data_IF_386647239736
#
_entry.id   IF_386647239736
#
_cell.length_a   1.000
_cell.length_b   1.000
_cell.length_c   1.000
_cell.angle_alpha   90.00
_cell.angle_beta   90.00
_cell.angle_gamma   90.00
#
_symmetry.space_group_name_H-M   'P 1'
#
loop_
_entity.id
_entity.type
_entity.pdbx_description
1 polymer ?
#
# COMPACT_ATOMS: atom_id res chain seq x y z
N UNK A 1 4.20 6.89 14.55
CA UNK A 1 3.12 6.87 15.87
C UNK A 1 2.40 5.83 15.32
N UNK A 2 1.01 6.39 14.63
CA UNK A 2 0.14 5.67 14.36
C UNK A 2 -0.15 4.11 14.44
N UNK A 3 0.73 3.81 13.28
CA UNK A 3 1.34 2.36 12.73
C UNK A 3 1.76 1.55 14.20
N UNK A 4 2.46 2.38 14.49
CA UNK A 4 3.42 1.74 15.39
C UNK A 4 2.62 1.06 16.55
N UNK A 5 1.29 1.55 17.07
CA UNK A 5 0.26 0.64 18.32
C UNK A 5 0.34 -0.66 17.70
N UNK A 6 -0.30 -1.02 15.83
CA UNK A 6 -0.40 -2.06 15.56
C UNK A 6 0.50 -3.16 16.09
N UNK A 7 1.42 -2.33 15.51
CA UNK A 7 3.57 -3.53 15.19
C UNK A 7 3.16 -3.57 16.71
N UNK A 8 3.34 -2.65 18.15
CA UNK A 8 3.20 -3.01 19.33
C UNK A 8 2.24 -4.08 19.72
N UNK A 9 1.32 -4.04 19.22
CA UNK A 9 -0.35 -5.03 19.53
C UNK A 9 0.33 -6.69 19.13
N UNK A 10 1.02 -6.76 17.98
CA UNK A 10 1.54 -7.67 17.49
C UNK A 10 2.86 -8.17 17.58
N UNK A 11 3.82 -7.37 18.40
CA UNK A 11 4.85 -7.93 18.90
C UNK A 11 5.62 -9.11 18.73
N UNK A 12 4.62 -9.81 19.47
CA UNK A 12 5.49 -11.19 19.60
C UNK A 12 5.30 -12.16 18.48
N UNK A 13 4.45 -11.94 17.81
CA UNK A 13 4.12 -12.67 16.08
C UNK A 13 5.64 -12.22 15.28
N UNK A 14 5.79 -10.90 15.48
CA UNK A 14 6.67 -10.06 14.85
C UNK A 14 8.57 -10.74 15.39
N UNK A 15 8.37 -11.00 16.62
CA UNK A 15 9.49 -11.57 17.07
C UNK A 15 9.82 -12.81 16.69
N UNK A 16 8.77 -13.44 16.81
CA UNK A 16 8.66 -14.93 16.58
C UNK A 16 9.05 -14.97 14.92
N UNK A 17 8.37 -13.92 13.59
CA UNK A 17 8.75 -14.35 12.54
C UNK A 17 10.14 -14.04 12.31
N UNK A 18 10.71 -12.77 12.97
CA UNK A 18 12.34 -12.38 13.00
C UNK A 18 13.50 -12.91 13.30
N UNK A 19 12.95 -14.11 14.51
CA UNK A 19 14.16 -15.49 15.02
C UNK A 19 14.03 -16.26 13.79
N UNK A 20 13.17 -16.52 13.58
CA UNK A 20 12.39 -17.69 12.87
C UNK A 20 13.35 -17.48 11.18
N UNK A 21 13.41 -16.39 10.52
CA UNK A 21 14.04 -15.92 9.45
C UNK A 21 15.61 -15.92 9.85
N UNK A 22 16.30 -15.28 11.19
CA UNK A 22 17.48 -15.28 11.17
C UNK A 22 17.88 -16.16 11.34
N UNK A 23 16.99 -17.91 12.04
CA UNK A 23 17.57 -19.04 11.82
C UNK A 23 17.68 -19.33 11.16
N UNK A 24 16.99 -19.48 10.17
CA UNK A 24 16.87 -20.09 8.59
C UNK A 24 18.27 -19.38 7.97
N UNK A 25 18.15 -18.46 7.55
CA UNK A 25 19.54 -17.32 7.37
C UNK A 25 20.96 -17.71 7.84
N UNK A 26 20.90 -17.69 9.17
CA UNK A 26 22.21 -18.39 9.99
C UNK A 26 22.25 -20.39 9.81
N UNK A 27 21.23 -20.85 9.54
CA UNK A 27 21.41 -22.01 8.63
C UNK A 27 21.75 -22.21 7.41
N UNK A 28 21.73 -21.60 6.32
CA UNK A 28 21.68 -21.37 4.97
C UNK A 28 23.18 -20.99 4.73
N UNK A 29 23.57 -20.42 5.96
CA UNK A 29 25.16 -20.01 5.15
C UNK A 29 26.23 -20.97 5.56
N UNK A 30 25.98 -22.17 6.61
CA UNK A 30 26.50 -23.60 6.85
C UNK A 30 26.34 -24.58 5.65
N UNK A 31 25.30 -23.97 4.26
CA UNK A 31 25.25 -25.59 3.04
C UNK A 31 27.22 -25.05 2.65
N UNK A 32 27.27 -24.14 2.02
CA UNK A 32 28.59 -23.77 1.83
C UNK A 32 29.85 -24.22 2.28
N UNK A 33 29.74 -24.21 3.57
CA UNK A 33 30.77 -24.53 4.45
C UNK A 33 30.71 -26.33 4.23
N UNK A 34 29.63 -27.34 4.52
CA UNK A 34 29.50 -28.91 4.50
C UNK A 34 29.93 -28.64 2.97
N UNK A 35 29.62 -28.49 1.76
CA UNK A 35 30.10 -28.54 0.48
C UNK A 35 31.25 -28.27 0.35
N UNK A 36 32.25 -27.37 1.10
CA UNK A 36 33.45 -27.60 0.98
C UNK A 36 34.16 -28.41 1.53
N UNK A 37 33.65 -28.77 2.66
CA UNK A 37 34.63 -29.94 3.60
C UNK A 37 34.40 -31.09 2.55
N UNK A 38 33.01 -31.72 2.12
CA UNK A 38 33.08 -32.85 1.32
C UNK A 38 34.03 -32.39 -0.03
N UNK A 39 34.32 -31.58 -0.55
CA UNK A 39 35.32 -31.22 -1.81
C UNK A 39 36.37 -31.24 -1.24
N UNK A 40 36.94 -30.80 -0.35
CA UNK A 40 38.44 -30.94 0.32
C UNK A 40 38.83 -32.82 0.87
N UNK A 41 37.87 -33.37 1.59
CA UNK A 41 37.88 -34.44 1.77
C UNK A 41 37.68 -35.44 0.29
N UNK A 42 37.07 -35.04 -0.61
CA UNK A 42 37.47 -35.56 -1.96
C UNK A 42 38.72 -35.54 -3.01
N UNK A 43 39.31 -34.07 -2.51
CA UNK A 43 40.90 -33.86 -3.17
C UNK A 43 41.69 -34.48 -2.51
N UNK A 44 41.72 -34.72 -1.05
CA UNK A 44 42.92 -35.39 -0.43
C UNK A 44 42.72 -36.84 0.11
N UNK A 45 41.87 -37.39 -0.83
CA UNK A 45 41.28 -38.85 -1.06
C UNK A 45 41.08 -39.34 0.67
N UNK A 46 41.36 -38.47 1.71
CA UNK A 46 40.97 -38.74 2.87
C UNK A 46 39.82 -39.08 3.24
N UNK A 47 38.58 -38.73 2.84
CA UNK A 47 37.27 -39.00 3.39
C UNK A 47 36.65 -40.02 3.14
N UNK A 48 36.45 -40.54 4.33
CA UNK A 48 35.44 -41.50 4.53
C UNK A 48 33.62 -41.57 3.64
N UNK A 49 33.51 -42.86 3.85
CA UNK A 49 32.10 -42.94 2.99
C UNK A 49 30.68 -42.40 4.33
N UNK A 50 31.50 -42.75 5.61
CA UNK A 50 30.99 -42.26 7.05
C UNK A 50 30.34 -41.12 6.83
N UNK A 51 31.57 -40.11 6.85
CA UNK A 51 31.87 -38.24 6.20
C UNK A 51 30.99 -37.91 5.33
N UNK A 52 31.07 -38.83 4.43
CA UNK A 52 30.26 -38.00 3.51
C UNK A 52 28.83 -37.98 3.70
N UNK A 53 28.60 -39.23 4.20
CA UNK A 53 26.80 -39.71 4.47
C UNK A 53 26.67 -38.40 5.42
N UNK A 54 27.21 -38.28 6.54
CA UNK A 54 27.23 -37.36 7.59
C UNK A 54 27.00 -36.10 6.84
N UNK A 55 27.92 -35.44 6.28
CA UNK A 55 27.48 -33.94 5.68
C UNK A 55 26.43 -33.94 4.42
N UNK A 56 25.76 -34.95 3.72
CA UNK A 56 24.71 -34.77 3.14
C UNK A 56 23.68 -35.05 3.83
N UNK A 57 23.52 -35.52 5.10
CA UNK A 57 22.41 -35.75 6.29
C UNK A 57 22.34 -34.43 7.27
N UNK A 58 23.97 -33.55 7.33
CA UNK A 58 23.54 -32.17 7.47
C UNK A 58 23.36 -31.47 6.86
N UNK A 59 23.29 -31.61 5.08
CA UNK A 59 22.66 -30.67 4.39
C UNK A 59 20.58 -30.69 4.08
N UNK A 60 21.11 -32.09 4.42
CA UNK A 60 19.64 -32.33 4.13
C UNK A 60 18.71 -32.01 5.33
N UNK A 61 19.01 -31.95 6.79
CA UNK A 61 18.42 -31.14 7.93
C UNK A 61 18.24 -29.72 7.75
N UNK A 62 19.32 -29.53 7.38
CA UNK A 62 19.33 -27.64 7.13
C UNK A 62 18.51 -27.74 5.80
N UNK A 63 18.30 -28.69 4.97
CA UNK A 63 17.00 -27.91 4.02
C UNK A 63 16.12 -28.17 4.49
N UNK A 64 15.63 -29.58 5.07
CA UNK A 64 14.09 -29.34 6.00
C UNK A 64 14.18 -28.05 7.46
N UNK A 65 15.28 -27.78 7.69
CA UNK A 65 14.89 -26.49 8.65
C UNK A 65 14.22 -25.23 8.19
N UNK A 66 15.30 -24.98 6.67
CA UNK A 66 15.22 -23.93 5.67
C UNK A 66 13.87 -23.94 5.21
N UNK A 67 13.08 -25.26 4.81
CA UNK A 67 11.81 -25.51 4.48
C UNK A 67 10.42 -25.02 5.14
N UNK A 68 10.45 -25.52 6.38
CA UNK A 68 9.92 -24.97 7.57
C UNK A 68 10.17 -24.25 8.23
N UNK A 69 11.59 -23.49 8.57
CA UNK A 69 11.50 -22.10 8.58
C UNK A 69 11.28 -21.00 7.83
N UNK A 70 10.84 -21.22 6.58
CA UNK A 70 10.86 -20.49 5.33
C UNK A 70 9.02 -20.42 5.30
N UNK A 71 7.96 -21.83 5.72
CA UNK A 71 7.11 -21.83 5.76
C UNK A 71 6.50 -20.77 7.51
N UNK A 72 7.06 -20.66 8.55
CA UNK A 72 7.11 -20.13 9.82
C UNK A 72 7.38 -18.82 9.35
N UNK A 73 8.11 -18.03 8.81
CA UNK A 73 8.69 -16.46 8.78
C UNK A 73 7.30 -16.31 8.22
N UNK A 74 7.44 -16.62 7.00
CA UNK A 74 5.81 -15.73 6.35
C UNK A 74 4.57 -16.05 6.81
N UNK A 75 4.34 -17.54 7.87
CA UNK A 75 3.39 -17.02 7.97
C UNK A 75 3.29 -16.05 9.08
N UNK A 76 4.39 -15.90 10.12
CA UNK A 76 4.10 -14.81 11.52
C UNK A 76 4.05 -13.43 10.52
N UNK A 77 5.00 -13.32 9.57
CA UNK A 77 5.24 -11.52 9.26
C UNK A 77 4.42 -11.42 8.17
N UNK A 78 4.13 -11.92 7.25
CA UNK A 78 2.88 -12.08 5.84
C UNK A 78 1.96 -12.14 6.49
N UNK A 79 1.45 -12.78 7.62
CA UNK A 79 -0.20 -13.45 8.27
C UNK A 79 -0.26 -12.16 9.12
N UNK A 80 1.07 -11.52 10.07
CA UNK A 80 0.44 -10.16 10.82
C UNK A 80 0.22 -9.14 10.33
N UNK A 81 0.89 -8.99 9.04
CA UNK A 81 0.53 -7.63 7.72
C UNK A 81 -0.82 -7.95 7.27
N UNK A 82 -1.07 -9.31 7.38
CA UNK A 82 -2.53 -9.51 6.39
C UNK A 82 -3.46 -8.86 7.62
N UNK A 83 -3.61 -9.69 9.23
CA UNK A 83 -4.14 -9.15 10.06
C UNK A 83 -4.44 -7.97 10.26
N UNK A 84 -3.28 -6.64 10.51
CA UNK A 84 -3.02 -5.13 10.64
C UNK A 84 -4.02 -4.92 9.05
N UNK A 85 -3.94 -5.43 8.22
CA UNK A 85 -4.66 -5.07 6.96
C UNK A 85 -6.29 -4.70 7.45
N UNK A 86 -6.43 -5.96 7.08
CA UNK A 86 -7.93 -6.18 7.64
C UNK A 86 -8.42 -5.06 8.66
N UNK A 87 -7.65 -4.93 10.27
CA UNK A 87 -8.25 -4.51 10.73
C UNK A 87 -8.12 -2.89 10.94
N UNK A 88 -7.27 -2.26 10.01
CA UNK A 88 -7.23 -1.08 9.30
C UNK A 88 -8.05 -0.77 8.56
N UNK A 89 -9.07 -1.71 8.00
CA UNK A 89 -10.26 -1.35 7.29
C UNK A 89 -11.46 -1.51 7.47
N UNK A 90 -11.32 -2.37 8.75
CA UNK A 90 -13.01 -2.40 9.13
C UNK A 90 -12.35 -1.29 10.35
N UNK A 91 -11.69 -0.75 11.06
CA UNK A 91 -11.39 0.69 11.51
C UNK A 91 -11.77 2.08 10.65
N UNK A 92 -10.98 1.66 9.53
CA UNK A 92 -11.44 2.68 8.10
C UNK A 92 -12.84 2.75 8.12
N UNK A 93 -13.30 1.80 7.92
CA UNK A 93 -15.29 1.70 7.59
C UNK A 93 -16.11 1.89 8.47
N UNK A 94 -15.39 1.21 9.58
CA UNK A 94 -16.49 1.81 10.77
C UNK A 94 -16.35 3.35 11.12
N UNK A 95 -15.02 4.11 10.90
CA UNK A 95 -14.83 5.34 10.73
C UNK A 95 -15.78 6.39 9.85
N UNK A 96 -15.52 5.71 8.84
CA UNK A 96 -16.36 6.87 7.39
C UNK A 96 -18.02 6.56 7.66
N UNK A 97 -18.42 5.17 8.31
CA UNK A 97 -19.79 5.18 8.45
C UNK A 97 -20.04 6.19 9.78
N UNK A 98 -19.66 6.83 10.11
CA UNK A 98 -19.58 8.27 11.37
C UNK A 98 -19.37 9.83 10.55
N UNK A 99 -19.20 9.67 9.29
CA UNK A 99 -19.26 10.85 8.80
C UNK A 99 -19.89 11.50 8.31
N UNK A 100 -20.39 12.71 8.41
CA UNK A 100 -21.10 13.64 7.52
C UNK A 100 -21.11 13.43 6.31
N UNK A 101 -22.34 14.04 5.71
CA UNK A 101 -22.26 13.89 4.45
C UNK A 101 -21.70 15.48 3.73
N UNK A 102 -21.20 16.20 4.09
CA UNK A 102 -20.22 17.22 3.76
C UNK A 102 -18.46 16.49 3.54
N UNK A 103 -18.53 15.83 3.98
CA UNK A 103 -17.10 14.89 4.21
C UNK A 103 -17.09 13.78 2.97
N UNK A 104 -18.13 13.40 2.34
CA UNK A 104 -18.69 12.73 1.73
C UNK A 104 -18.71 13.75 0.00
N UNK A 105 -19.16 14.91 0.22
CA UNK A 105 -19.03 15.79 -1.16
C UNK A 105 -17.86 16.35 -1.01
N UNK A 106 -16.63 16.76 -0.18
CA UNK A 106 -14.91 17.01 0.00
C UNK A 106 -14.30 15.95 -0.90
N UNK A 107 -14.85 15.08 -0.31
CA UNK A 107 -14.11 13.39 -0.86
C UNK A 107 -14.67 12.91 -2.36
N UNK A 108 -14.23 12.54 -3.38
CA UNK A 108 -14.23 11.65 -4.20
C UNK A 108 -14.67 10.36 -4.04
N UNK A 109 -15.88 9.29 -3.72
CA UNK A 109 -15.49 8.02 -3.64
C UNK A 109 -14.54 7.13 -4.30
N UNK A 110 -14.35 7.71 -5.14
CA UNK A 110 -13.36 6.92 -5.90
C UNK A 110 -11.92 6.78 -5.30
N UNK A 111 -11.67 8.23 -5.01
CA UNK A 111 -10.32 8.44 -4.11
C UNK A 111 -10.69 7.47 -2.62
N UNK A 112 -11.72 7.01 -2.19
CA UNK A 112 -11.97 6.57 -0.75
C UNK A 112 -11.58 5.31 -1.11
N UNK A 113 -12.12 4.78 -2.40
CA UNK A 113 -12.20 3.03 -3.03
C UNK A 113 -10.52 2.99 -3.11
N UNK A 114 -9.64 3.61 -3.86
CA UNK A 114 -8.08 3.87 -3.48
C UNK A 114 -7.72 3.90 -2.34
N UNK A 115 -8.14 4.32 -1.36
CA UNK A 115 -7.56 4.17 0.11
C UNK A 115 -7.81 2.59 0.59
N UNK A 116 -9.25 1.79 0.25
CA UNK A 116 -9.16 0.87 0.72
C UNK A 116 -8.78 -0.39 -0.14
N UNK A 117 -7.85 -0.03 -1.27
CA UNK A 117 -7.70 -0.97 -1.84
C UNK A 117 -5.52 -0.92 -2.17
N UNK A 118 -5.58 0.58 -2.45
CA UNK A 118 -4.24 0.27 -3.25
C UNK A 118 -3.30 0.90 -1.70
N UNK A 119 -3.59 1.83 -1.13
CA UNK A 119 -2.92 2.56 -0.35
C UNK A 119 -2.78 1.47 1.42
N UNK A 120 -4.29 0.65 1.31
CA UNK A 120 -3.78 -0.70 2.53
C UNK A 120 -2.78 -2.06 1.88
N UNK A 121 -2.99 -2.08 0.70
CA UNK A 121 -2.05 -2.94 -0.21
C UNK A 121 -0.58 -2.55 0.02
N UNK A 122 -0.09 -1.08 -0.11
CA UNK A 122 0.87 -0.12 0.33
C UNK A 122 1.50 -0.53 1.78
N UNK A 123 0.73 -0.01 2.67
CA UNK A 123 1.14 -0.72 3.97
C UNK A 123 1.06 -1.80 4.68
N UNK A 124 0.42 -2.92 3.65
CA UNK A 124 0.86 -4.12 4.07
C UNK A 124 1.98 -4.80 3.36
N UNK A 125 2.57 -4.22 1.93
CA UNK A 125 4.17 -4.51 2.04
C UNK A 125 4.76 -4.11 2.62
N UNK A 126 4.66 -2.74 3.06
CA UNK A 126 5.81 -2.16 3.73
C UNK A 126 5.63 -2.80 5.74
N UNK A 127 5.03 -3.57 6.09
CA UNK A 127 4.67 -4.33 7.30
C UNK A 127 5.16 -5.53 7.12
N UNK A 128 4.78 -5.83 6.06
CA UNK A 128 5.31 -7.66 5.92
C UNK A 128 6.72 -7.30 4.92
N UNK A 129 6.52 -7.67 3.38
CA UNK A 129 7.69 -7.80 2.85
C UNK A 129 8.46 -6.78 2.89
N UNK A 130 8.86 -5.68 3.63
CA UNK A 130 10.02 -4.56 3.37
C UNK A 130 10.38 -4.99 4.62
N UNK A 131 10.02 -5.63 5.92
CA UNK A 131 10.66 -5.93 6.81
C UNK A 131 12.19 -7.24 6.46
N UNK A 132 11.01 -8.17 6.16
CA UNK A 132 11.99 -8.67 5.28
C UNK A 132 13.06 -8.56 4.77
N UNK A 133 12.61 -7.72 3.33
CA UNK A 133 13.97 -6.90 2.29
C UNK A 133 14.83 -6.38 3.28
N UNK A 134 14.62 -5.65 4.63
CA UNK A 134 15.70 -5.08 5.05
C UNK A 134 15.87 -6.17 6.12
N UNK A 135 16.02 -6.73 6.44
CA UNK A 135 16.48 -8.06 7.26
C UNK A 135 17.44 -8.75 7.18
N UNK A 136 16.86 -9.29 5.43
CA UNK A 136 17.81 -9.92 4.56
C UNK A 136 18.87 -9.37 3.70
N UNK A 137 18.88 -8.12 3.67
CA UNK A 137 19.63 -7.13 3.12
C UNK A 137 21.22 -6.55 4.37
N UNK A 138 20.73 -6.68 5.57
CA UNK A 138 21.39 -6.29 6.81
C UNK A 138 21.87 -7.39 7.33
N UNK A 139 21.26 -8.51 7.94
CA UNK A 139 21.39 -9.73 8.44
C UNK A 139 22.07 -10.34 7.23
N UNK A 140 21.69 -11.21 6.59
CA UNK A 140 22.19 -12.35 5.60
C UNK A 140 23.64 -11.55 5.12
N UNK A 141 23.83 -9.91 4.67
CA UNK A 141 25.35 -9.88 4.23
C UNK A 141 25.97 -9.80 5.09
N UNK A 142 25.64 -9.13 6.70
CA UNK A 142 26.53 -9.79 7.54
C UNK A 142 26.72 -10.49 8.47
N UNK A 143 26.34 -11.87 8.28
CA UNK A 143 26.68 -13.57 8.03
C UNK A 143 27.05 -13.89 7.12
N UNK A 144 26.80 -13.75 6.11
CA UNK A 144 27.43 -14.34 4.82
C UNK A 144 29.09 -13.67 5.07
N UNK A 145 29.17 -12.24 4.32
CA UNK A 145 30.59 -11.28 5.12
C UNK A 145 31.18 -12.44 6.23
N UNK A 146 30.61 -11.99 7.02
CA UNK A 146 31.51 -12.80 8.72
C UNK A 146 32.22 -14.17 8.20
N UNK A 147 31.37 -15.09 7.32
CA UNK A 147 31.80 -16.57 7.72
C UNK A 147 32.53 -16.52 6.48
N UNK A 148 32.32 -15.72 5.63
CA UNK A 148 33.36 -15.68 4.32
C UNK A 148 34.93 -15.03 4.62
N UNK A 149 34.87 -13.74 5.40
CA UNK A 149 36.62 -13.04 6.42
C UNK A 149 37.02 -14.77 7.37
N UNK A 150 35.83 -15.39 7.88
CA UNK A 150 36.46 -16.32 8.84
C UNK A 150 36.90 -17.95 8.51
N UNK A 151 35.89 -18.18 7.58
CA UNK A 151 35.99 -19.11 6.97
C UNK A 151 36.87 -19.52 5.74
N UNK A 152 37.14 -18.45 5.16
CA UNK A 152 37.82 -18.43 3.82
C UNK A 152 39.27 -17.84 4.03
N UNK A 153 39.19 -16.32 3.63
CA UNK A 153 40.55 -15.27 3.88
C UNK A 153 40.02 -14.06 3.74
N UNK A 154 40.47 -13.20 4.60
CA UNK A 154 39.96 -11.49 4.61
C UNK A 154 39.85 -10.99 3.45
N UNK A 155 41.78 -11.29 3.01
CA UNK A 155 42.32 -10.02 1.93
C UNK A 155 40.97 -10.53 0.41
N UNK A 156 40.84 -12.10 0.03
CA UNK A 156 40.00 -12.34 -1.02
C UNK A 156 38.62 -11.62 -0.72
N UNK A 157 38.15 -12.02 0.64
CA UNK A 157 36.51 -11.55 0.71
C UNK A 157 36.23 -9.48 0.64
N UNK A 158 37.08 -9.13 0.56
CA UNK A 158 37.39 -7.53 0.76
C UNK A 158 37.70 -7.48 -1.03
N UNK A 159 38.38 -8.25 -2.22
CA UNK A 159 38.32 -8.13 -3.10
C UNK A 159 37.09 -8.38 -3.70
N UNK A 160 36.06 -9.30 -3.06
CA UNK A 160 34.91 -9.69 -3.78
C UNK A 160 34.20 -9.17 -3.64
N UNK A 161 33.82 -7.81 -2.53
CA UNK A 161 33.62 -7.09 -2.22
C UNK A 161 32.93 -5.48 -2.70
N UNK A 162 34.06 -5.66 -3.75
CA UNK A 162 34.31 -3.90 -4.34
C UNK A 162 33.33 -3.69 -5.37
N UNK A 163 33.32 -5.24 -6.06
CA UNK A 163 32.02 -5.24 -7.44
C UNK A 163 30.68 -4.81 -6.81
N UNK A 164 30.50 -5.54 -5.40
CA UNK A 164 28.93 -5.62 -5.22
C UNK A 164 29.12 -3.85 -4.65
N UNK A 165 30.03 -3.45 -3.95
CA UNK A 165 29.76 -2.02 -3.79
C UNK A 165 29.48 -0.87 -4.89
N UNK A 166 30.27 -1.40 -6.16
CA UNK A 166 30.14 -0.76 -7.17
C UNK A 166 28.39 -0.67 -7.74
N UNK A 167 27.63 -1.91 -7.77
CA UNK A 167 26.44 -2.14 -8.36
C UNK A 167 25.54 -1.66 -6.93
N UNK A 168 25.89 -1.45 -5.89
CA UNK A 168 24.95 -0.95 -4.73
C UNK A 168 24.96 0.62 -4.97
N UNK A 169 25.61 1.40 -4.87
CA UNK A 169 26.37 2.91 -5.70
C UNK A 169 25.78 3.33 -6.67
N UNK A 170 25.74 2.24 -8.07
CA UNK A 170 25.42 2.49 -9.21
C UNK A 170 23.79 2.12 -9.28
N UNK A 171 23.21 1.08 -8.69
CA UNK A 171 22.04 0.91 -8.56
C UNK A 171 20.72 2.49 -7.72
N UNK A 172 21.86 2.75 -6.70
CA UNK A 172 21.28 4.04 -6.23
C UNK A 172 21.48 4.97 -7.41
N UNK A 173 22.31 5.03 -7.62
CA UNK A 173 22.80 6.55 -8.85
C UNK A 173 21.56 6.66 -10.10
N UNK A 174 21.05 5.04 -10.49
CA UNK A 174 20.10 5.53 -11.63
C UNK A 174 19.00 4.97 -11.49
N UNK A 175 18.56 4.77 -9.90
CA UNK A 175 17.20 4.42 -9.60
C UNK A 175 16.28 5.77 -9.58
N UNK A 176 17.02 7.08 -9.25
CA UNK A 176 16.90 8.15 -9.42
C UNK A 176 16.43 8.38 -10.92
N UNK A 177 17.21 8.39 -11.97
CA UNK A 177 16.65 8.04 -12.99
C UNK A 177 15.51 7.53 -13.63
N UNK A 178 15.63 5.92 -13.38
CA UNK A 178 14.63 5.28 -13.30
C UNK A 178 12.94 6.12 -13.18
N UNK A 179 13.18 6.53 -11.93
CA UNK A 179 12.17 6.84 -11.33
C UNK A 179 11.33 7.84 -12.14
N UNK A 180 11.85 9.05 -12.00
CA UNK A 180 12.03 10.00 -13.00
C UNK A 180 10.96 9.45 -14.67
N UNK A 181 11.54 8.83 -15.01
CA UNK A 181 11.11 7.94 -16.75
C UNK A 181 9.48 7.19 -15.85
N UNK A 182 9.69 6.46 -15.12
CA UNK A 182 8.62 5.72 -14.69
C UNK A 182 7.21 6.77 -14.47
N UNK A 183 8.05 8.22 -13.97
CA UNK A 183 6.63 9.14 -13.38
C UNK A 183 6.60 9.68 -15.01
N UNK A 184 7.13 9.97 -16.32
CA UNK A 184 7.12 10.88 -17.51
C UNK A 184 6.29 9.56 -17.89
N UNK A 185 6.43 8.37 -17.87
CA UNK A 185 5.48 7.51 -18.46
C UNK A 185 4.23 7.43 -18.01
N UNK A 186 3.94 7.34 -16.15
CA UNK A 186 2.63 7.38 -15.49
C UNK A 186 2.00 8.33 -15.88
N UNK A 187 2.36 9.90 -16.23
CA UNK A 187 1.88 10.95 -16.62
C UNK A 187 1.12 10.37 -18.06
N UNK A 188 1.97 9.78 -18.99
CA UNK A 188 1.25 9.68 -20.39
C UNK A 188 0.59 8.55 -20.37
N UNK A 189 0.07 7.54 -19.38
CA UNK A 189 -0.63 6.34 -19.17
C UNK A 189 -1.95 7.50 -18.77
N UNK A 190 -2.09 7.92 -17.77
CA UNK A 190 -3.01 8.73 -17.17
C UNK A 190 -3.52 9.81 -18.54
N UNK A 191 -3.07 10.67 -18.87
CA UNK A 191 -3.27 11.31 -20.41
C UNK A 191 -3.76 10.61 -21.20
N UNK A 192 -3.75 9.04 -21.94
CA UNK A 192 -4.10 8.25 -22.43
C UNK A 192 -5.45 7.82 -21.98
N UNK A 193 -5.69 7.58 -20.62
CA UNK A 193 -6.81 6.81 -19.73
C UNK A 193 -7.46 8.04 -19.69
N UNK A 194 -7.48 9.27 -19.77
CA UNK A 194 -8.74 10.17 -19.83
C UNK A 194 -8.76 10.31 -20.88
N UNK A 195 -8.35 10.21 -21.79
CA UNK A 195 -9.00 10.60 -23.28
C UNK A 195 -9.57 9.68 -23.78
N UNK A 196 -9.11 8.35 -23.43
CA UNK A 196 -10.35 7.01 -23.23
C UNK A 196 -11.51 7.32 -22.67
N UNK A 197 -11.66 7.51 -21.55
CA UNK A 197 -12.59 8.07 -20.57
C UNK A 197 -13.35 8.85 -21.31
N UNK A 198 -12.76 10.21 -22.07
CA UNK A 198 -13.45 11.18 -22.39
C UNK A 198 -14.21 10.89 -23.85
N UNK A 199 -13.37 9.73 -24.71
CA UNK A 199 -14.33 9.70 -26.01
C UNK A 199 -15.43 8.49 -25.54
N UNK A 200 -14.83 7.78 -24.94
CA UNK A 200 -16.28 6.94 -24.84
C UNK A 200 -17.51 7.65 -23.59
N UNK A 201 -17.54 8.66 -23.28
CA UNK A 201 -18.58 9.14 -22.28
C UNK A 201 -19.07 10.00 -23.22
N UNK A 202 -18.54 10.73 -24.40
CA UNK A 202 -19.08 11.52 -25.65
C UNK A 202 -18.93 10.46 -26.99
N UNK A 203 -19.10 9.19 -26.91
CA UNK A 203 -19.71 8.29 -27.49
C UNK A 203 -20.54 8.67 -29.01
N UNK A 204 -21.48 9.33 -28.12
CA UNK A 204 -22.59 9.30 -29.01
C UNK A 204 -22.25 10.50 -30.17
N UNK A 205 -21.51 11.93 -29.92
CA UNK A 205 -21.15 12.77 -30.28
C UNK A 205 -20.47 12.51 -31.29
N UNK A 206 -19.05 11.75 -30.84
CA UNK A 206 -18.12 11.01 -31.67
C UNK A 206 -19.34 10.31 -33.33
N UNK A 207 -19.86 9.84 -32.76
CA UNK A 207 -20.83 9.08 -33.38
C UNK A 207 -21.42 9.96 -34.52
N UNK A 208 -22.15 10.97 -33.97
CA UNK A 208 -23.38 11.64 -34.70
C UNK A 208 -22.48 12.84 -35.59
N UNK A 209 -21.25 13.12 -35.52
CA UNK A 209 -20.67 13.85 -36.15
C UNK A 209 -19.72 13.09 -36.97
N UNK A 210 -19.74 11.67 -36.94
CA UNK A 210 -18.23 11.03 -38.05
C UNK A 210 -17.27 11.42 -37.65
N UNK A 211 -16.88 11.33 -36.47
CA UNK A 211 -15.41 11.84 -35.94
C UNK A 211 -14.10 10.94 -35.58
N UNK A 212 -15.25 9.25 -35.81
CA UNK A 212 -14.38 8.33 -35.75
C UNK A 212 -13.04 8.74 -36.17
N UNK A 213 -12.13 8.73 -37.34
CA UNK A 213 -11.51 8.54 -37.68
C UNK A 213 -10.20 9.79 -37.61
N UNK A 214 -10.73 10.57 -37.05
CA UNK A 214 -10.02 11.80 -35.83
C UNK A 214 -9.86 11.58 -34.92
N UNK A 215 -10.70 10.88 -33.87
CA UNK A 215 -10.60 10.01 -32.87
C UNK A 215 -9.38 8.55 -32.60
N UNK A 216 -9.63 7.92 -33.60
CA UNK A 216 -8.55 7.11 -33.59
C UNK A 216 -6.98 7.96 -34.21
N UNK A 217 -7.15 8.71 -34.77
CA UNK A 217 -5.52 9.56 -34.92
C UNK A 217 -5.32 10.07 -33.45
N UNK A 218 -6.00 10.41 -33.08
CA UNK A 218 -5.73 11.20 -31.76
C UNK A 218 -5.12 10.18 -30.89
N UNK A 219 -6.13 9.06 -30.83
CA UNK A 219 -5.74 7.74 -29.63
C UNK A 219 -4.25 7.32 -30.31
N UNK A 220 -4.27 7.26 -31.85
CA UNK A 220 -2.57 6.84 -32.03
C UNK A 220 -1.61 7.07 -31.73
N UNK A 221 -2.00 8.46 -31.56
CA UNK A 221 -0.52 9.60 -31.48
C UNK A 221 -0.17 9.67 -29.77
N UNK A 222 -1.10 9.42 -29.15
CA UNK A 222 -1.29 9.55 -27.64
C UNK A 222 -0.52 8.21 -26.78
N UNK A 223 -0.97 7.03 -27.79
CA UNK A 223 -0.57 5.62 -27.63
C UNK A 223 0.91 5.60 -28.04
N UNK A 224 1.50 6.27 -29.57
CA UNK A 224 2.75 6.48 -29.69
C UNK A 224 3.14 6.89 -28.47
N UNK A 225 3.08 8.18 -27.87
CA UNK A 225 3.95 8.68 -26.72
C UNK A 225 3.94 8.12 -25.84
N UNK A 226 3.00 7.22 -24.97
CA UNK A 226 3.20 6.55 -24.16
C UNK A 226 4.05 4.86 -24.81
N UNK A 227 3.87 4.55 -25.52
CA UNK A 227 5.16 3.39 -26.35
C UNK A 227 6.34 4.35 -26.54
N UNK A 228 6.53 5.47 -26.49
CA UNK A 228 8.18 5.67 -26.45
C UNK A 228 8.89 6.22 -25.40
N UNK A 229 7.88 6.42 -24.33
CA UNK A 229 8.32 6.63 -22.83
C UNK A 229 8.16 5.05 -22.66
N UNK A 230 7.63 4.26 -22.45
CA UNK A 230 7.94 3.26 -22.12
C UNK A 230 9.11 2.04 -22.72
N UNK A 231 9.11 2.70 -23.96
CA UNK A 231 10.77 2.33 -24.80
C UNK A 231 12.26 2.62 -24.24
N UNK A 232 11.98 4.43 -23.71
CA UNK A 232 13.27 4.32 -23.01
C UNK A 232 13.41 3.55 -21.48
N UNK A 233 12.20 3.85 -21.18
CA UNK A 233 12.80 2.72 -19.68
C UNK A 233 13.32 1.28 -19.97
N UNK A 234 12.73 0.87 -21.02
CA UNK A 234 12.94 -0.42 -21.40
C UNK A 234 14.52 -0.74 -21.81
N UNK A 235 14.70 0.30 -22.92
CA UNK A 235 16.04 0.35 -23.61
C UNK A 235 17.35 0.95 -22.09
N UNK A 236 16.91 1.42 -21.35
CA UNK A 236 18.02 1.79 -20.34
C UNK A 236 17.82 0.15 -19.28
N UNK A 237 17.06 -0.46 -19.05
CA UNK A 237 16.82 -1.64 -17.96
C UNK A 237 17.17 -2.56 -18.90
N UNK A 238 17.30 -2.87 -20.21
CA UNK A 238 18.20 -3.27 -21.40
C UNK A 238 19.58 -3.05 -20.95
N UNK A 239 19.82 -1.63 -20.82
CA UNK A 239 21.32 -1.86 -20.49
C UNK A 239 21.75 -2.28 -19.04
N UNK A 240 21.09 -1.85 -18.03
CA UNK A 240 21.21 -1.85 -16.79
C UNK A 240 21.47 -3.44 -16.36
N UNK A 241 20.62 -4.52 -16.87
CA UNK A 241 20.29 -5.86 -16.15
C UNK A 241 21.68 -6.32 -16.70
N UNK A 242 21.82 -6.18 -18.13
CA UNK A 242 23.41 -6.93 -18.23
C UNK A 242 24.34 -6.51 -17.63
N UNK A 243 24.63 -5.26 -17.38
CA UNK A 243 25.53 -4.67 -16.93
C UNK A 243 25.89 -5.50 -15.50
N UNK A 244 24.80 -4.94 -14.74
CA UNK A 244 24.86 -5.94 -13.25
C UNK A 244 25.29 -7.40 -13.21
N UNK A 245 24.62 -8.18 -14.47
CA UNK A 245 25.58 -9.16 -14.61
C UNK A 245 26.80 -9.55 -14.54
N UNK A 246 27.47 -8.76 -15.58
CA UNK A 246 28.67 -8.35 -15.88
C UNK A 246 29.79 -8.25 -14.11
N UNK A 247 29.19 -6.82 -13.77
CA UNK A 247 29.50 -6.65 -12.67
C UNK A 247 29.86 -7.82 -11.55
N UNK A 248 28.89 -8.40 -11.64
CA UNK A 248 28.29 -9.80 -10.74
C UNK A 248 29.64 -11.30 -11.18
N UNK A 249 30.08 -10.94 -12.27
CA UNK A 249 30.50 -12.03 -13.41
C UNK A 249 32.39 -11.33 -13.04
N UNK A 250 32.74 -10.13 -13.16
CA UNK A 250 33.51 -9.62 -12.55
C UNK A 250 34.10 -9.83 -11.09
N UNK A 251 33.31 -10.10 -9.99
CA UNK A 251 33.18 -10.58 -8.69
C UNK A 251 33.90 -11.87 -9.02
N UNK A 252 32.86 -13.18 -10.12
CA UNK A 252 33.32 -14.10 -10.02
C UNK A 252 34.31 -14.47 -10.26
N UNK A 253 34.85 -13.55 -11.68
CA UNK A 253 36.43 -13.78 -12.09
C UNK A 253 37.60 -13.89 -10.86
N UNK A 254 37.25 -12.20 -10.51
CA UNK A 254 38.19 -12.06 -9.17
C UNK A 254 38.80 -13.05 -8.42
N UNK A 255 36.96 -13.76 -8.09
CA UNK A 255 37.29 -14.49 -7.25
C UNK A 255 37.47 -15.92 -7.27
N UNK A 256 37.82 -16.19 -9.14
CA UNK A 256 38.14 -17.60 -9.36
C UNK A 256 39.79 -17.43 -9.79
N UNK A 257 40.13 -16.11 -10.47
CA UNK A 257 42.01 -15.70 -10.41
C UNK A 257 42.47 -15.76 -8.68
N UNK A 258 41.62 -14.61 -8.11
CA UNK A 258 42.75 -14.81 -6.89
C UNK A 258 42.63 -15.64 -6.12
N UNK A 259 41.13 -16.33 -5.65
CA UNK A 259 40.91 -17.46 -5.01
C UNK A 259 41.60 -18.63 -5.47
N UNK A 260 41.91 -18.90 -7.01
CA UNK A 260 42.47 -19.68 -7.64
C UNK A 260 44.17 -20.20 -7.37
N UNK A 261 44.55 -19.11 -7.49
CA UNK A 261 46.08 -18.60 -7.32
C UNK A 261 46.25 -18.64 -5.69
N UNK A 262 45.45 -18.22 -4.55
CA UNK A 262 45.40 -18.61 -3.11
C UNK A 262 45.38 -20.25 -3.02
N UNK A 263 44.63 -21.33 -3.28
CA UNK A 263 44.60 -22.38 -3.90
C UNK A 263 45.80 -23.47 -4.48
N UNK A 264 46.07 -22.53 -5.39
CA UNK A 264 47.67 -23.36 -5.96
C UNK A 264 48.49 -23.16 -4.99
N UNK A 265 48.79 -22.15 -4.81
CA UNK A 265 50.13 -21.44 -3.65
C UNK A 265 49.45 -22.38 -1.77
N UNK A 266 48.05 -22.60 -2.03
CA UNK A 266 48.01 -23.82 -1.16
C UNK A 266 47.69 -23.18 0.37
N UNK A 267 47.71 -21.33 0.00
CA UNK A 267 47.07 -21.06 1.29
C UNK A 267 45.14 -21.20 1.05
N UNK A 268 44.85 -21.43 0.86
CA UNK A 268 43.36 -22.08 1.05
C UNK A 268 43.04 -23.18 0.28
N UNK A 269 42.08 -24.17 0.82
CA UNK A 269 41.86 -25.43 0.29
C UNK A 269 40.89 -24.81 -0.93
N UNK A 270 40.76 -26.42 -2.07
CA UNK A 270 39.92 -26.13 -2.99
C UNK A 270 38.46 -26.01 -2.18
N UNK A 271 38.04 -26.69 -1.22
CA UNK A 271 36.61 -26.84 -0.85
C UNK A 271 36.35 -25.57 -0.05
N UNK A 272 37.70 -24.54 0.05
CA UNK A 272 37.55 -22.94 1.02
C UNK A 272 36.92 -22.31 -0.39
N UNK A 273 37.51 -22.64 -1.47
CA UNK A 273 37.31 -22.01 -2.68
C UNK A 273 35.76 -22.12 -3.43
N UNK A 274 35.55 -23.84 -2.99
CA UNK A 274 34.23 -23.54 -3.77
C UNK A 274 33.63 -22.88 -2.78
N UNK A 275 33.14 -22.87 -1.79
CA UNK A 275 32.33 -22.41 -0.77
C UNK A 275 32.65 -21.01 -0.89
N UNK A 276 33.80 -19.85 -1.08
CA UNK A 276 33.83 -19.00 -1.62
C UNK A 276 32.82 -18.21 -2.58
N UNK A 277 32.92 -19.04 -3.62
CA UNK A 277 31.86 -19.07 -4.72
C UNK A 277 30.16 -19.01 -4.26
N UNK A 278 29.67 -20.31 -3.60
CA UNK A 278 28.63 -20.11 -3.21
C UNK A 278 28.27 -18.66 -2.21
N UNK A 279 29.44 -18.54 -1.44
CA UNK A 279 29.45 -16.98 -0.64
C UNK A 279 28.76 -16.41 -1.66
N UNK A 280 29.44 -15.89 -2.52
CA UNK A 280 29.54 -14.87 -3.69
C UNK A 280 28.14 -14.70 -3.77
N UNK A 281 27.47 -15.94 -4.56
CA UNK A 281 26.36 -15.68 -4.80
C UNK A 281 25.23 -15.66 -4.00
N UNK A 282 25.44 -15.76 -2.86
CA UNK A 282 23.98 -15.59 -1.64
C UNK A 282 24.18 -13.99 -1.42
N UNK A 283 25.27 -13.41 -1.72
CA UNK A 283 25.12 -12.17 -1.75
C UNK A 283 24.28 -11.07 -2.63
N UNK A 284 24.00 -11.60 -3.58
CA UNK A 284 23.05 -11.14 -4.93
C UNK A 284 22.17 -10.43 -4.17
N UNK A 285 20.87 -11.61 -3.65
CA UNK A 285 19.83 -10.95 -3.36
C UNK A 285 19.35 -10.51 -2.63
N UNK A 286 20.50 -10.40 -1.25
CA UNK A 286 20.54 -9.16 -0.55
C UNK A 286 20.64 -7.62 -0.54
N UNK A 287 21.64 -7.59 -1.77
CA UNK A 287 22.07 -6.09 -2.52
C UNK A 287 20.86 -5.70 -3.26
N UNK A 288 19.86 -6.52 -3.74
CA UNK A 288 18.68 -6.15 -4.80
C UNK A 288 17.37 -5.62 -3.87
N UNK A 289 17.36 -6.93 -2.62
CA UNK A 289 16.38 -6.53 -1.42
C UNK A 289 16.53 -5.06 -1.16
N UNK A 290 18.09 -4.48 -1.20
CA UNK A 290 17.57 -3.17 0.04
C UNK A 290 17.22 -1.81 -0.76
N UNK A 291 17.09 -2.27 -2.36
CA UNK A 291 16.39 -1.51 -2.98
C UNK A 291 14.68 -1.39 -3.08
N UNK A 292 14.60 -2.93 -3.34
CA UNK A 292 13.03 -2.99 -3.30
C UNK A 292 12.56 -2.72 -1.93
N UNK A 293 12.96 -2.86 -0.72
CA UNK A 293 13.16 -2.37 0.74
C UNK A 293 12.49 -1.03 0.85
N UNK A 294 13.65 -0.03 0.45
CA UNK A 294 13.48 1.38 -0.10
C UNK A 294 11.97 1.97 -0.39
N UNK A 295 11.62 1.49 -1.44
CA UNK A 295 10.63 1.34 -2.49
C UNK A 295 9.17 1.36 -1.98
N UNK A 296 9.32 0.23 -1.19
CA UNK A 296 8.07 -0.56 -0.17
C UNK A 296 7.94 0.55 0.99
N UNK A 297 8.80 0.73 1.58
CA UNK A 297 8.91 1.30 2.81
C UNK A 297 8.61 2.98 2.57
N UNK A 298 8.99 3.50 1.39
CA UNK A 298 8.28 5.07 0.78
C UNK A 298 6.78 4.82 0.45
N UNK A 299 6.66 3.99 -0.44
CA UNK A 299 4.98 3.85 -0.62
C UNK A 299 4.34 3.50 0.31
N UNK A 300 4.87 2.52 1.51
CA UNK A 300 4.28 2.15 2.25
C UNK A 300 3.51 3.99 3.51
N UNK A 301 4.64 4.74 3.81
CA UNK A 301 4.71 5.77 4.86
C UNK A 301 4.19 6.84 4.23
N UNK A 302 3.90 6.90 2.60
CA UNK A 302 3.18 7.97 1.91
C UNK A 302 1.48 7.15 2.33
N UNK A 303 1.50 5.95 1.93
CA UNK A 303 -0.04 5.31 2.10
C UNK A 303 -0.29 5.45 3.95
N UNK A 304 0.44 5.27 4.59
CA UNK A 304 -0.04 5.40 6.24
C UNK A 304 -0.66 6.27 6.19
N UNK A 305 0.24 7.71 6.04
CA UNK A 305 -0.20 8.93 6.19
C UNK A 305 -1.49 9.65 5.79
N UNK A 306 -2.11 8.81 4.49
CA UNK A 306 -3.02 8.80 3.70
C UNK A 306 -4.45 8.12 4.54
N UNK A 307 -3.84 6.74 5.27
CA UNK A 307 -5.32 6.43 5.99
C UNK A 307 -5.34 7.07 7.55
N UNK A 308 -3.67 7.32 7.96
CA UNK A 308 -4.61 8.37 9.44
C UNK A 308 -4.84 9.58 8.78
N UNK A 309 -5.23 10.34 7.80
CA UNK A 309 -6.25 11.48 7.75
C UNK A 309 -7.45 11.20 7.42
N UNK A 310 -7.69 9.56 7.06
CA UNK A 310 -9.01 9.47 7.45
C UNK A 310 -9.48 9.00 8.48
N UNK A 311 -8.47 8.28 9.57
CA UNK A 311 -8.89 7.97 10.64
C UNK A 311 -9.02 9.22 11.70
N UNK A 312 -8.20 10.84 11.50
CA UNK A 312 -8.13 11.36 12.76
C UNK A 312 -9.56 12.51 12.10
N UNK A 313 -9.92 12.45 10.72
CA UNK A 313 -11.14 13.10 10.58
C UNK A 313 -11.97 13.27 11.16
N UNK A 314 -12.90 14.13 11.55
CA UNK A 314 -13.90 14.75 12.68
C UNK A 314 -15.02 15.11 11.62
N UNK A 315 -16.41 14.57 11.94
CA UNK A 315 -17.49 14.89 11.86
C UNK A 315 -18.04 16.26 12.56
N UNK A 316 -18.13 16.83 11.68
CA UNK A 316 -19.24 18.38 12.31
C UNK A 316 -20.23 17.59 13.06
N UNK A 317 -21.06 16.83 12.45
CA UNK A 317 -22.51 16.40 12.73
C UNK A 317 -22.43 15.16 13.98
N UNK A 318 -22.63 15.60 14.89
CA UNK A 318 -22.47 14.67 16.57
C UNK A 318 -23.51 15.65 17.29
N UNK A 319 -23.65 14.22 18.52
CA UNK A 319 -24.48 14.91 19.77
C UNK A 319 -23.37 15.45 20.48
N UNK A 320 -24.26 16.78 20.96
CA UNK A 320 -23.52 17.44 21.71
C UNK A 320 -23.83 17.53 23.25
N UNK A 321 -23.05 17.72 24.90
CA UNK A 321 -23.14 17.24 25.83
C UNK A 321 -24.63 17.87 26.54
N UNK A 322 -25.23 18.52 25.40
CA UNK A 322 -26.66 19.79 26.16
C UNK A 322 -27.84 18.82 25.35
N UNK A 323 -27.90 17.36 24.84
CA UNK A 323 -28.86 16.87 24.56
C UNK A 323 -29.59 16.44 25.09
N UNK A 324 -31.71 16.91 24.74
CA UNK A 324 -32.71 16.67 25.79
C UNK A 324 -33.07 15.39 25.19
N UNK A 325 -32.99 14.34 26.25
CA UNK A 325 -33.60 13.31 26.02
C UNK A 325 -35.14 13.36 25.65
N UNK A 326 -35.61 13.14 24.21
CA UNK A 326 -37.48 13.54 23.83
C UNK A 326 -37.38 12.31 23.35
N UNK A 327 -38.69 11.34 24.30
CA UNK A 327 -39.05 10.16 24.16
C UNK A 327 -40.21 10.06 22.66
N UNK A 328 -40.57 10.86 22.31
CA UNK A 328 -41.42 11.16 20.75
C UNK A 328 -41.59 12.77 20.55
N UNK A 329 -41.88 12.84 19.52
CA UNK A 329 -41.83 13.90 18.56
C UNK A 329 -42.73 14.18 17.78
N UNK A 330 -44.22 15.42 18.32
CA UNK A 330 -45.22 15.42 17.55
C UNK A 330 -44.82 16.03 16.08
N UNK A 331 -44.13 17.02 15.62
CA UNK A 331 -43.80 17.01 14.56
C UNK A 331 -44.02 18.45 13.93
N UNK A 332 -44.50 19.46 14.90
CA UNK A 332 -44.46 20.72 15.06
C UNK A 332 -42.86 21.45 14.52
N UNK A 333 -42.98 22.42 13.22
CA UNK A 333 -41.59 22.67 12.65
C UNK A 333 -41.43 23.98 12.48
N UNK A 334 -40.80 24.97 13.31
CA UNK A 334 -40.61 26.41 12.58
C UNK A 334 -39.14 26.35 12.91
N UNK A 335 -38.95 27.07 11.16
CA UNK A 335 -37.79 28.02 11.21
C UNK A 335 -37.93 29.44 11.25
N UNK A 336 -36.44 29.70 11.85
CA UNK A 336 -36.54 31.31 12.63
C UNK A 336 -35.07 31.92 11.83
N UNK A 337 -35.78 32.93 10.40
CA UNK A 337 -34.51 33.62 10.52
C UNK A 337 -33.41 32.35 9.46
N UNK A 338 -33.87 31.22 9.31
CA UNK A 338 -33.14 30.09 8.75
C UNK A 338 -32.25 30.94 7.21
N UNK A 339 -30.84 30.92 7.84
CA UNK A 339 -29.99 31.03 6.63
C UNK A 339 -28.73 30.46 6.61
N UNK A 340 -28.59 29.26 5.20
CA UNK A 340 -27.71 28.34 5.44
C UNK A 340 -26.65 28.81 3.90
N UNK A 341 -25.84 28.19 4.06
CA UNK A 341 -24.33 28.11 3.09
C UNK A 341 -23.46 26.98 3.05
N UNK A 342 -23.25 26.20 2.20
CA UNK A 342 -22.54 24.67 2.29
C UNK A 342 -21.21 25.37 2.27
N UNK A 343 -20.53 24.75 2.70
CA UNK A 343 -18.85 25.01 2.84
C UNK A 343 -18.35 24.71 1.45
N UNK A 344 -17.53 26.01 1.33
CA UNK A 344 -16.72 25.97 -0.18
C UNK A 344 -17.86 27.39 -0.79
N UNK A 345 -18.76 27.48 -0.47
CA UNK A 345 -19.96 28.52 -1.34
C UNK A 345 -19.35 29.87 -0.30
N UNK A 346 -19.36 30.92 -1.54
CA UNK A 346 -19.43 32.63 -0.93
C UNK A 346 -20.86 33.26 -0.56
N UNK A 347 -21.96 32.02 -1.01
CA UNK A 347 -23.06 32.84 -0.88
C UNK A 347 -24.14 31.80 -0.20
N UNK A 348 -25.08 32.60 0.63
CA UNK A 348 -26.11 31.65 1.19
C UNK A 348 -26.97 30.88 0.00
N UNK A 349 -27.07 29.53 -0.17
CA UNK A 349 -28.32 28.97 -0.37
C UNK A 349 -29.90 29.41 -0.15
N UNK A 350 -29.97 29.26 1.46
CA UNK A 350 -31.03 29.79 2.41
C UNK A 350 -30.84 31.14 2.67
N UNK A 351 -31.95 31.83 2.45
CA UNK A 351 -31.53 32.99 3.29
C UNK A 351 -33.22 33.67 3.84
N UNK A 352 -32.82 33.71 5.05
CA UNK A 352 -33.90 34.39 5.89
C UNK A 352 -35.53 33.78 5.83
N UNK A 353 -35.35 32.54 6.02
CA UNK A 353 -36.39 31.66 5.86
C UNK A 353 -37.00 31.67 7.25
N UNK A 354 -38.52 32.20 7.15
CA UNK A 354 -39.08 32.33 8.53
C UNK A 354 -41.09 31.09 8.15
N UNK A 355 -40.96 30.20 8.50
CA UNK A 355 -42.22 29.42 8.42
C UNK A 355 -42.21 28.30 9.63
N UNK A 356 -43.34 28.60 9.27
CA UNK A 356 -44.40 27.71 10.60
C UNK A 356 -45.34 26.56 9.94
N UNK A 357 -44.77 24.99 10.37
CA UNK A 357 -45.32 24.14 9.99
C UNK A 357 -46.07 23.33 10.95
N UNK A 358 -47.33 23.57 11.31
CA UNK A 358 -48.25 22.82 12.37
C UNK A 358 -48.10 21.07 11.84
N UNK A 359 -48.36 20.27 13.11
CA UNK A 359 -48.00 19.25 13.24
C UNK A 359 -49.63 18.43 12.31
N UNK A 360 -49.39 17.27 11.49
CA UNK A 360 -50.58 16.82 10.66
C UNK A 360 -50.92 17.54 9.79
N UNK A 361 -49.64 18.60 9.34
CA UNK A 361 -50.14 19.83 7.88
C UNK A 361 -49.03 19.06 6.74
N UNK A 362 -49.48 19.56 5.66
CA UNK A 362 -48.55 18.73 3.99
C UNK A 362 -48.22 20.25 3.84
N UNK A 363 -47.22 20.63 3.81
CA UNK A 363 -46.23 21.53 3.05
C UNK A 363 -46.13 21.14 1.30
N UNK A 364 -46.29 21.89 0.64
CA UNK A 364 -45.61 21.39 -0.59
C UNK A 364 -44.62 23.35 -1.24
N UNK A 365 -43.08 22.60 -1.28
CA UNK A 365 -42.08 23.57 -1.89
C UNK A 365 -41.69 23.34 -3.29
N UNK A 366 -42.30 24.55 -3.84
CA UNK A 366 -42.18 24.57 -5.07
C UNK A 366 -40.91 25.61 -5.69
N UNK A 367 -40.30 25.30 -6.33
CA UNK A 367 -39.08 26.26 -7.48
C UNK A 367 -38.08 25.88 -8.20
N UNK A 368 -37.57 26.24 -8.44
CA UNK A 368 -36.63 25.99 -9.91
C UNK A 368 -35.57 25.23 -9.01
N UNK A 369 -34.85 24.41 -10.08
CA UNK A 369 -33.90 23.58 -9.52
C UNK A 369 -32.58 24.32 -9.40
N UNK A 370 -31.53 24.03 -8.28
CA UNK A 370 -30.68 25.09 -7.42
C UNK A 370 -31.05 26.02 -6.52
N UNK A 371 -32.64 26.27 -6.15
CA UNK A 371 -32.67 27.00 -4.76
C UNK A 371 -33.45 26.46 -3.67
N UNK A 372 -31.96 25.39 -3.27
CA UNK A 372 -32.22 25.14 -2.13
C UNK A 372 -33.31 24.17 -1.60
N UNK A 373 -33.96 23.88 -1.72
CA UNK A 373 -35.28 22.53 -1.93
C UNK A 373 -35.20 21.39 -1.07
N UNK A 374 -33.95 21.00 -1.46
CA UNK A 374 -33.13 19.60 -1.53
C UNK A 374 -32.55 19.90 0.27
N UNK A 375 -31.47 20.84 0.13
CA UNK A 375 -31.19 21.69 1.04
C UNK A 375 -31.96 21.74 2.75
N UNK A 376 -33.46 22.40 2.45
CA UNK A 376 -33.81 22.59 3.34
C UNK A 376 -34.57 21.30 3.98
N UNK A 377 -35.06 20.60 3.57
CA UNK A 377 -35.13 19.10 3.63
C UNK A 377 -33.94 18.13 4.53
N UNK A 378 -32.71 18.46 3.99
CA UNK A 378 -31.71 18.08 4.66
C UNK A 378 -31.08 18.48 6.07
N UNK A 379 -31.56 19.67 6.30
CA UNK A 379 -31.00 20.60 7.62
C UNK A 379 -32.50 19.51 8.60
N UNK A 380 -33.28 19.33 8.22
CA UNK A 380 -34.43 19.07 8.96
C UNK A 380 -34.11 17.90 9.42
N UNK A 381 -33.20 16.71 8.48
CA UNK A 381 -32.19 15.43 9.16
C UNK A 381 -30.90 15.47 9.66
N UNK A 382 -30.94 16.98 10.07
CA UNK A 382 -29.27 17.06 10.36
C UNK A 382 -28.10 16.45 9.57
N UNK A 383 -28.78 16.58 8.80
CA UNK A 383 -27.34 16.00 7.83
C UNK A 383 -26.19 17.01 7.28
N UNK A 384 -26.50 18.49 7.90
CA UNK A 384 -25.49 19.85 8.01
C UNK A 384 -26.14 20.39 9.35
N UNK A 385 -24.96 21.22 10.18
CA UNK A 385 -25.82 21.55 10.80
C UNK A 385 -26.25 23.10 10.77
N UNK A 386 -26.98 23.78 11.59
CA UNK A 386 -27.27 25.05 11.53
C UNK A 386 -26.80 26.03 12.85
N UNK A 387 -26.47 26.85 12.72
CA UNK A 387 -26.54 28.30 13.89
C UNK A 387 -27.44 27.78 14.82
N UNK A 388 -27.08 27.91 15.98
CA UNK A 388 -28.63 27.47 17.02
C UNK A 388 -29.59 28.07 17.09
N UNK A 389 -30.86 27.52 17.06
CA UNK A 389 -31.87 29.02 17.14
C UNK A 389 -32.75 29.38 15.91
N UNK A 390 -31.88 28.43 14.80
CA UNK A 390 -32.45 28.76 13.37
C UNK A 390 -33.72 27.30 12.97
N UNK A 391 -33.62 26.28 14.02
CA UNK A 391 -34.81 25.66 13.62
C UNK A 391 -35.00 24.77 14.68
N UNK A 392 -36.47 25.20 15.06
CA UNK A 392 -36.62 24.14 15.77
C UNK A 392 -38.11 23.34 15.38
N UNK A 393 -37.92 21.97 16.48
CA UNK A 393 -38.66 20.98 16.34
C UNK A 393 -39.15 20.33 17.26
N UNK A 394 -41.04 20.59 17.90
CA UNK A 394 -41.69 20.76 18.47
C UNK A 394 -41.08 21.91 20.12
N UNK A 395 -41.12 23.24 19.35
CA UNK A 395 -40.09 23.87 20.39
C UNK A 395 -39.02 23.82 20.85
N UNK A 396 -37.78 22.96 20.32
CA UNK A 396 -36.84 22.30 21.03
C UNK A 396 -35.28 22.51 19.33
N UNK A 397 -34.73 23.47 19.88
CA UNK A 397 -33.68 23.11 18.63
C UNK A 397 -33.09 22.35 18.55
N UNK A 398 -33.28 22.06 17.00
CA UNK A 398 -32.94 20.51 16.31
C UNK A 398 -31.64 20.17 16.81
N UNK A 399 -30.60 20.98 16.92
CA UNK A 399 -29.36 20.65 17.49
C UNK A 399 -29.06 19.97 18.80
N UNK A 400 -30.37 20.74 19.45
CA UNK A 400 -30.48 19.58 20.83
C UNK A 400 -30.79 18.48 21.11
N UNK A 401 -31.32 17.91 20.53
CA UNK A 401 -32.31 16.91 19.93
C UNK A 401 -30.98 15.51 19.51
N UNK A 402 -31.33 14.21 19.91
CA UNK A 402 -30.65 13.07 19.62
C UNK A 402 -30.62 12.87 18.28
N UNK A 403 -29.70 12.87 17.25
CA UNK A 403 -29.59 12.35 16.26
C UNK A 403 -30.56 11.00 15.69
N UNK A 404 -30.35 10.11 16.53
CA UNK A 404 -30.96 9.02 16.42
C UNK A 404 -32.68 8.88 16.72
N UNK A 405 -33.14 9.92 17.72
CA UNK A 405 -34.21 10.17 17.83
C UNK A 405 -35.40 11.16 16.79
N UNK A 406 -34.21 11.88 16.35
CA UNK A 406 -34.52 12.95 14.93
C UNK A 406 -34.80 12.21 14.05
N UNK A 407 -33.71 11.28 13.79
CA UNK A 407 -33.57 10.28 12.53
C UNK A 407 -35.17 9.39 12.50
N UNK A 408 -34.93 8.64 13.59
CA UNK A 408 -36.42 7.64 13.40
C UNK A 408 -37.52 7.95 13.40
N UNK A 409 -37.82 9.15 14.20
CA UNK A 409 -39.18 10.08 14.34
C UNK A 409 -39.62 10.88 12.45
N UNK A 410 -38.43 10.50 11.41
CA UNK A 410 -38.51 11.80 10.16
C UNK A 410 -38.19 10.18 9.34
N UNK A 411 -39.60 9.73 8.79
CA UNK A 411 -39.71 9.35 7.16
C UNK A 411 -38.81 9.97 5.93
N UNK A 412 -37.59 9.95 5.24
CA UNK A 412 -37.32 10.26 3.90
C UNK A 412 -37.15 9.63 2.88
N UNK A 413 -37.81 9.73 1.89
CA UNK A 413 -38.08 9.60 0.35
C UNK A 413 -36.65 9.98 -0.17
N UNK A 414 -34.93 10.22 -0.51
CA UNK A 414 -34.14 10.47 -1.11
C UNK A 414 -34.59 10.55 -2.71
N UNK A 415 -34.16 11.70 -3.53
CA UNK A 415 -34.78 11.97 -4.92
C UNK A 415 -34.49 11.02 -5.91
N UNK A 416 -35.03 10.42 -6.96
CA UNK A 416 -34.63 8.88 -7.65
C UNK A 416 -33.34 8.45 -8.11
N UNK A 417 -32.37 9.31 -7.69
CA UNK A 417 -30.81 8.70 -8.18
C UNK A 417 -30.26 7.71 -7.46
N UNK A 418 -31.28 6.87 -6.17
CA UNK A 418 -30.96 5.60 -5.83
C UNK A 418 -31.39 4.45 -5.73
N UNK A 419 -32.79 4.60 -6.59
CA UNK A 419 -33.45 3.62 -7.13
C UNK A 419 -32.88 2.33 -7.86
N UNK A 420 -32.03 3.00 -8.50
CA UNK A 420 -31.80 1.65 -9.49
C UNK A 420 -30.64 1.18 -8.76
N UNK A 421 -29.99 0.93 -7.21
CA UNK A 421 -29.21 0.77 -6.92
C UNK A 421 -29.17 -0.96 -5.78
N UNK A 422 -30.73 -0.71 -5.36
CA UNK A 422 -31.41 -1.12 -4.05
C UNK A 422 -32.89 -2.12 -5.00
N UNK A 423 -32.90 -2.24 -6.07
CA UNK A 423 -34.20 -2.51 -7.06
C UNK A 423 -33.63 -3.89 -6.72
N UNK A 424 -32.62 -4.56 -7.17
CA UNK A 424 -32.06 -5.90 -7.12
C UNK A 424 -32.88 -6.80 -5.66
N UNK A 425 -32.56 -5.61 -4.60
CA UNK A 425 -32.57 -5.80 -2.98
C UNK A 425 -33.47 -6.44 -2.55
N UNK A 426 -34.35 -5.60 -3.08
CA UNK A 426 -36.24 -6.04 -2.62
C UNK A 426 -37.09 -7.02 -3.10
N UNK A 427 -36.35 -7.29 -4.30
CA UNK A 427 -36.38 -8.67 -5.11
C UNK A 427 -36.42 -10.24 -4.33
N UNK A 428 -35.21 -9.81 -3.27
CA UNK A 428 -34.86 -11.34 -2.77
C UNK A 428 -35.57 -11.43 -1.67
N UNK A 429 -36.09 -10.26 -0.73
CA UNK A 429 -36.37 -10.08 0.65
C UNK A 429 -37.45 -9.88 0.62
#
# INVERSE_FOLDING_TARGET
PFIMQYVRRYKYRYIAGILTLFAVDAASVFIPKLTGIITDGLTARSITWSSIRTCLLGIFLIGLLLAVGRFLWRYFLFGTARIIERELRNEMFSHLETMDVEYYNSHKTGDLMTRFTSDLNAVRMALGPAVICIFDSVVMTLLVVCQMMYYVNIKLTLLALIPMVIICLGYMHYGKVLDDLYTERQDSVSNLADFVQESFSGIRVIKAFVRKQAEILSFSKKNQDTMDKSMRIAKLEAILIPLLDVIIGFSSLASLLYGGYLALIGQITLGRFVAFNQYVNMLVWPMLACSEAAVMFSQGTASIRRVQEILEAQTNVKDTASVTTLDTLHGDIRFDHLTFTHLGNTSPVLHDINLDIPSGTTLAIIGRTGNGKSTLVNLLLRLYNTEPGMIYLDDHDINTIPLKTLRENIAYVPPVSYTHLRAHETLMN
#
